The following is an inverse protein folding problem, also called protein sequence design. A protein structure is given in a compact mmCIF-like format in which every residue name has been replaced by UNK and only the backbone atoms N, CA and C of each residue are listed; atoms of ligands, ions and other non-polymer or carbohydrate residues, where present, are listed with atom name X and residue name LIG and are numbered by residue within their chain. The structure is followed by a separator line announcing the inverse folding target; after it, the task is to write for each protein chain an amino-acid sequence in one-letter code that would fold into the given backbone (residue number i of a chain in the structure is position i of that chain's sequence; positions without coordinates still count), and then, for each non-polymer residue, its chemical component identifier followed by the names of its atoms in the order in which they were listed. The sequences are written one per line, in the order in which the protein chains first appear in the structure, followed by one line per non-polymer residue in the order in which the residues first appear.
data_IF_405003439659
#
_entry.id   IF_405003439659
#
_cell.length_a   1.000
_cell.length_b   1.000
_cell.length_c   1.000
_cell.angle_alpha   90.00
_cell.angle_beta   90.00
_cell.angle_gamma   90.00
#
_symmetry.space_group_name_H-M   'P 1'
#
loop_
_entity.id
_entity.type
_entity.pdbx_description
1 polymer ?
#
# COMPACT_ATOMS: atom_id res chain seq x y z
N UNK A 1 14.08 3.79 -16.90
CA UNK A 1 13.56 3.04 -16.46
C UNK A 1 12.33 2.54 -17.10
N UNK A 2 11.62 1.45 -18.44
CA UNK A 2 10.59 1.40 -18.66
C UNK A 2 9.54 1.78 -17.45
N UNK A 3 8.66 3.00 -17.33
CA UNK A 3 7.89 2.97 -16.81
C UNK A 3 6.64 1.51 -16.06
N UNK A 4 6.44 1.15 -15.04
CA UNK A 4 5.64 -0.05 -15.02
C UNK A 4 4.05 0.14 -14.65
N UNK A 5 3.27 -0.05 -15.90
CA UNK A 5 2.48 0.21 -15.52
C UNK A 5 1.34 -0.24 -14.48
N UNK A 6 0.22 0.03 -14.16
CA UNK A 6 -0.74 -0.34 -12.78
C UNK A 6 -0.76 -2.02 -13.08
N UNK A 7 -0.57 -2.91 -12.39
CA UNK A 7 -1.50 -3.80 -12.64
C UNK A 7 -2.20 -4.60 -11.28
N UNK A 8 -3.24 -5.41 -11.64
CA UNK A 8 -4.31 -6.11 -10.32
C UNK A 8 -3.29 -6.00 -9.32
N UNK A 9 -4.28 -6.31 -8.22
CA UNK A 9 -4.02 -6.58 -6.96
C UNK A 9 -4.47 -7.57 -6.24
N UNK A 10 -3.89 -8.60 -6.38
CA UNK A 10 -4.62 -10.05 -5.71
C UNK A 10 -4.99 -10.04 -4.76
N UNK A 11 -3.81 -9.64 -3.75
CA UNK A 11 -3.58 -10.23 -2.44
C UNK A 11 -2.61 -9.17 -1.61
N UNK A 12 -2.50 -9.04 -0.24
CA UNK A 12 -1.79 -7.93 0.43
C UNK A 12 -1.11 -9.40 1.56
N UNK A 13 0.13 -9.22 1.74
CA UNK A 13 1.21 -10.17 3.30
C UNK A 13 1.57 -8.41 4.09
N UNK A 14 1.52 -9.20 5.48
CA UNK A 14 2.10 -7.55 6.27
C UNK A 14 2.62 -8.45 7.41
N UNK A 15 3.80 -8.42 7.30
CA UNK A 15 4.64 -9.07 8.55
C UNK A 15 5.12 -7.06 9.23
N UNK A 16 5.08 -8.02 10.24
CA UNK A 16 5.01 -6.80 11.78
C UNK A 16 6.41 -7.10 12.27
N UNK A 17 7.51 -6.21 12.05
CA UNK A 17 8.54 -6.51 12.62
C UNK A 17 8.67 -5.53 13.91
N UNK A 18 9.91 -5.44 14.69
CA UNK A 18 9.90 -4.53 15.93
C UNK A 18 9.58 -3.00 15.62
N UNK A 19 10.34 -3.30 14.29
CA UNK A 19 10.56 -1.14 14.09
C UNK A 19 10.17 -1.02 12.43
N UNK A 20 9.39 -2.02 11.90
CA UNK A 20 9.14 -1.68 10.70
C UNK A 20 7.80 -2.71 10.35
N UNK A 21 6.83 -2.45 9.02
CA UNK A 21 5.81 -3.00 8.90
C UNK A 21 6.60 -2.81 7.15
N UNK A 22 6.44 -4.66 6.79
CA UNK A 22 6.90 -5.03 5.48
C UNK A 22 5.64 -5.52 4.75
N UNK A 23 5.15 -4.74 3.55
CA UNK A 23 3.42 -5.09 3.13
C UNK A 23 3.90 -5.30 1.48
N UNK A 24 3.95 -6.85 1.43
CA UNK A 24 3.78 -7.62 -0.06
C UNK A 24 2.60 -6.80 -0.36
N UNK A 25 2.63 -6.27 -1.91
CA UNK A 25 1.50 -6.62 -2.29
C UNK A 25 1.59 -7.82 -3.95
N UNK A 26 1.04 -8.16 -3.95
CA UNK A 26 0.86 -9.65 -5.28
C UNK A 26 0.17 -8.88 -6.02
N UNK A 27 1.00 -8.98 -7.60
CA UNK A 27 0.25 -8.03 -8.48
C UNK A 27 0.10 -9.35 -9.32
N UNK A 28 -0.95 -9.35 -9.97
CA UNK A 28 -2.07 -10.33 -11.34
C UNK A 28 -1.43 -9.28 -12.39
N UNK A 29 -2.27 -9.56 -13.52
CA UNK A 29 -2.10 -9.20 -14.94
C UNK A 29 -1.66 -7.04 -15.07
N UNK A 30 -1.39 -6.98 -16.25
CA UNK A 30 -0.76 -5.74 -16.45
C UNK A 30 -2.15 -4.86 -16.52
N UNK A 31 -3.15 -4.13 -16.05
CA UNK A 31 -4.08 -3.39 -16.36
C UNK A 31 -3.83 -3.10 -17.70
N UNK A 32 -5.28 -2.83 -18.99
CA UNK A 32 -5.10 -2.25 -20.12
C UNK A 32 -5.13 -0.54 -20.46
N UNK A 33 -4.31 -0.16 -19.42
CA UNK A 33 -4.77 1.33 -19.26
C UNK A 33 -2.78 1.61 -19.73
N UNK A 34 -2.91 2.91 -20.64
CA UNK A 34 -1.55 3.53 -20.77
C UNK A 34 -1.00 4.26 -19.00
N UNK A 35 0.09 3.92 -19.09
CA UNK A 35 0.63 4.60 -17.78
C UNK A 35 0.05 5.63 -17.64
N UNK A 36 -1.03 6.24 -16.82
CA UNK A 36 -1.29 7.46 -16.87
C UNK A 36 -0.19 8.65 -16.62
N UNK A 37 -0.54 9.39 -16.91
CA UNK A 37 0.83 11.19 -16.89
C UNK A 37 0.71 11.44 -15.74
N UNK A 38 -0.33 10.64 -14.79
CA UNK A 38 -0.19 10.39 -13.14
C UNK A 38 0.34 9.57 -12.35
N UNK A 39 -0.24 9.01 -11.07
CA UNK A 39 0.02 7.84 -10.51
C UNK A 39 -1.15 6.78 -10.24
N UNK A 40 0.22 5.79 -9.71
CA UNK A 40 -1.11 4.53 -9.01
C UNK A 40 -0.15 4.32 -7.62
N UNK A 41 -1.49 3.37 -6.77
CA UNK A 41 -0.56 3.45 -5.68
C UNK A 41 -1.12 2.03 -5.16
N UNK A 42 -0.64 0.74 -4.08
CA UNK A 42 -1.40 0.24 -4.00
C UNK A 42 -1.10 0.69 -2.36
N UNK A 43 -2.15 -0.10 -1.49
CA UNK A 43 -2.16 0.53 -0.45
C UNK A 43 -2.84 -0.74 0.81
N UNK A 44 -2.50 -0.43 1.82
CA UNK A 44 -3.03 -1.45 3.27
C UNK A 44 -4.07 0.07 3.57
N UNK A 45 -5.24 -0.45 4.43
CA UNK A 45 -6.08 0.58 5.00
C UNK A 45 -6.39 -0.39 6.27
N UNK A 46 -6.33 0.19 7.24
CA UNK A 46 -6.39 0.24 8.62
C UNK A 46 -7.68 1.00 8.93
N UNK A 47 -8.59 -0.25 9.58
CA UNK A 47 -10.09 0.14 10.27
C UNK A 47 -10.35 0.04 11.92
N UNK A 48 -10.62 0.68 12.32
CA UNK A 48 -11.20 0.33 13.91
C UNK A 48 -12.14 -0.64 14.01
N UNK A 49 -12.43 -1.26 15.40
CA UNK A 49 -13.63 -2.21 15.68
C UNK A 49 -15.08 -1.51 14.98
N UNK A 50 -15.02 -0.44 14.59
CA UNK A 50 -16.50 0.49 14.29
C UNK A 50 -16.62 0.86 13.01
N UNK A 51 -15.16 0.27 11.97
CA UNK A 51 -15.14 -0.12 10.57
C UNK A 51 -14.43 2.10 10.06
N UNK A 52 -14.21 2.61 11.03
CA UNK A 52 -13.34 3.68 10.69
C UNK A 52 -12.28 3.58 10.55
N UNK A 53 -12.07 4.61 9.22
CA UNK A 53 -10.47 3.95 8.85
C UNK A 53 -9.61 5.25 10.01
N UNK A 54 -8.12 4.71 10.20
CA UNK A 54 -7.36 5.40 10.77
C UNK A 54 -6.11 5.43 10.38
N UNK A 55 -5.56 4.56 9.46
CA UNK A 55 -3.99 4.40 8.85
C UNK A 55 -4.21 4.43 7.77
N UNK A 56 -3.11 4.50 6.96
CA UNK A 56 -3.14 4.03 5.30
C UNK A 56 -1.54 4.00 5.67
N UNK A 57 -1.29 2.82 4.71
CA UNK A 57 0.41 2.62 4.31
C UNK A 57 0.36 2.50 2.71
N UNK A 58 0.81 3.12 2.06
CA UNK A 58 0.58 3.74 0.85
C UNK A 58 2.11 3.45 -0.35
N UNK A 59 2.16 2.88 -1.01
CA UNK A 59 3.03 2.41 -2.37
C UNK A 59 2.72 2.95 -3.23
N UNK A 60 3.26 3.81 -3.45
CA UNK A 60 3.16 4.75 -4.97
C UNK A 60 3.85 5.31 -5.96
N UNK A 61 3.79 5.15 -7.20
CA UNK A 61 4.49 4.73 -8.31
C UNK A 61 4.09 5.93 -9.21
N UNK A 62 4.68 6.36 -9.65
CA UNK A 62 4.51 7.19 -11.09
C UNK A 62 5.56 7.42 -12.21
N UNK A 63 5.19 7.81 -13.39
CA UNK A 63 6.44 7.98 -14.45
C UNK A 63 7.80 8.48 -13.31
N UNK A 64 7.69 9.73 -12.70
CA UNK A 64 8.94 10.50 -11.67
C UNK A 64 9.07 10.03 -10.39
N UNK A 65 8.60 9.38 -9.85
CA UNK A 65 8.98 9.15 -8.42
C UNK A 65 7.86 7.85 -7.90
N UNK A 66 8.73 7.39 -7.04
CA UNK A 66 8.21 6.40 -6.05
C UNK A 66 8.25 6.36 -4.71
N UNK A 67 7.33 6.01 -4.31
CA UNK A 67 6.90 6.67 -2.77
C UNK A 67 6.03 5.99 -1.72
N UNK A 68 6.90 5.88 -0.70
CA UNK A 68 6.01 5.11 0.68
C UNK A 68 5.76 5.99 1.05
N UNK A 69 4.45 6.15 1.68
CA UNK A 69 4.15 6.85 3.14
C UNK A 69 3.09 6.39 4.29
N UNK A 70 2.86 6.41 5.33
CA UNK A 70 1.69 6.24 6.23
C UNK A 70 1.16 7.10 6.14
N UNK A 71 -0.13 7.30 6.71
CA UNK A 71 -0.92 8.45 6.60
C UNK A 71 -2.14 8.28 7.68
N UNK A 72 -1.83 9.13 9.26
CA UNK A 72 -2.96 8.91 10.51
C UNK A 72 -3.97 10.26 9.91
N UNK A 73 -5.38 9.26 9.96
CA UNK A 73 -6.45 10.03 9.81
C UNK A 73 -6.93 10.97 11.21
N UNK A 74 -6.82 10.34 12.70
CA UNK A 74 -6.74 10.96 13.51
C UNK A 74 -6.35 12.63 13.85
N UNK A 75 -4.88 12.50 13.39
CA UNK A 75 -4.16 13.39 13.38
C UNK A 75 -4.15 14.60 12.11
N UNK A 76 -4.35 13.97 10.98
CA UNK A 76 -4.21 14.26 9.74
C UNK A 76 -2.51 14.14 9.21
N UNK A 77 -1.85 13.53 9.53
CA UNK A 77 -0.24 13.20 10.07
C UNK A 77 0.16 12.38 8.42
N UNK A 78 1.05 12.69 7.94
CA UNK A 78 1.93 12.09 7.09
C UNK A 78 3.63 11.51 7.34
N UNK A 79 3.77 10.60 6.80
CA UNK A 79 5.05 10.10 7.00
C UNK A 79 5.61 9.49 6.02
N UNK A 80 6.64 10.47 5.21
CA UNK A 80 7.06 10.14 3.65
C UNK A 80 8.32 9.28 4.04
N UNK A 81 8.48 8.11 3.61
CA UNK A 81 9.59 7.24 3.19
C UNK A 81 10.54 7.30 1.80
N UNK A 82 12.08 6.97 2.39
CA UNK A 82 12.68 6.80 0.91
C UNK A 82 11.98 6.22 -0.37
N UNK A 83 12.61 6.12 -1.54
CA UNK A 83 12.34 5.70 -2.66
C UNK A 83 12.75 3.85 -2.44
N UNK A 84 14.09 4.14 -1.62
CA UNK A 84 14.62 2.73 -2.07
C UNK A 84 13.70 1.91 -0.94
N UNK A 85 12.89 2.38 -0.38
CA UNK A 85 11.98 1.11 0.54
C UNK A 85 10.91 0.53 -0.15
N UNK A 86 10.63 0.61 -1.83
CA UNK A 86 9.64 0.11 -2.82
C UNK A 86 10.60 -0.49 -3.59
N UNK A 87 10.48 -2.43 -3.23
CA UNK A 87 11.22 -2.92 -4.25
C UNK A 87 10.53 -3.27 -5.24
N UNK A 88 10.01 -3.54 -6.67
CA UNK A 88 9.18 -3.77 -7.40
C UNK A 88 10.38 -4.91 -8.18
N UNK A 89 9.51 -6.61 -7.95
CA UNK A 89 10.00 -7.67 -8.35
C UNK A 89 8.68 -8.22 -10.03
N UNK A 90 8.11 -7.65 -10.48
CA UNK A 90 7.26 -7.75 -11.57
C UNK A 90 5.93 -7.71 -10.93
N UNK A 91 6.03 -9.45 -10.73
CA UNK A 91 4.71 -9.84 -10.00
C UNK A 91 4.30 -9.19 -8.60
N UNK A 92 5.15 -8.97 -8.05
CA UNK A 92 5.21 -8.31 -6.40
C UNK A 92 5.75 -7.16 -6.12
N UNK A 93 5.36 -6.11 -5.37
CA UNK A 93 6.00 -5.06 -4.82
C UNK A 93 5.78 -5.36 -3.58
N UNK A 94 6.89 -4.72 -2.86
CA UNK A 94 7.45 -4.89 -1.41
C UNK A 94 7.77 -3.33 -1.27
N UNK A 95 7.13 -3.09 -0.17
CA UNK A 95 7.16 -1.49 0.77
C UNK A 95 7.28 -1.81 2.36
N UNK A 96 8.60 -1.25 2.73
CA UNK A 96 9.09 -1.03 4.18
C UNK A 96 8.49 0.33 4.74
N UNK A 97 8.04 0.25 6.13
CA UNK A 97 7.85 1.37 6.84
C UNK A 97 8.41 1.28 7.81
N UNK A 98 9.63 2.34 8.07
CA UNK A 98 10.62 1.54 9.45
C UNK A 98 9.71 2.91 10.30
N UNK A 99 9.94 2.12 11.58
CA UNK A 99 9.35 3.17 12.60
C UNK A 99 7.37 3.14 12.77
N UNK A 100 6.90 2.88 11.52
CA UNK A 100 5.45 2.53 11.62
C UNK A 100 5.24 1.87 12.70
N UNK A 101 3.77 1.62 13.38
CA UNK A 101 3.38 0.47 14.00
C UNK A 101 2.20 0.18 13.44
N UNK A 102 1.79 -0.97 13.45
CA UNK A 102 0.09 -1.22 12.53
C UNK A 102 -0.56 -1.94 13.84
N UNK A 103 -1.31 -0.57 14.72
CA UNK A 103 -2.10 -1.19 15.51
C UNK A 103 -3.62 -1.67 15.29
N UNK A 104 -3.97 -3.14 15.29
CA UNK A 104 -4.98 -3.44 15.64
C UNK A 104 -5.81 -3.79 17.11
N UNK A 105 -5.67 -3.54 17.87
CA UNK A 105 -5.85 -3.98 19.61
C UNK A 105 -7.11 -3.31 18.91
N UNK A 106 -7.97 -4.62 19.45
CA UNK A 106 -9.96 -4.20 20.07
C UNK A 106 -10.85 -4.24 18.51
N UNK A 107 -10.10 -5.66 17.69
CA UNK A 107 -10.89 -5.85 16.55
C UNK A 107 -11.00 -4.96 15.42
N UNK A 108 -9.80 -4.05 15.05
CA UNK A 108 -9.52 -3.79 13.86
C UNK A 108 -9.70 -4.51 12.90
N UNK A 109 -9.47 -3.87 11.47
CA UNK A 109 -9.42 -4.83 10.58
C UNK A 109 -8.25 -4.31 9.72
N UNK A 110 -7.77 -5.04 8.44
CA UNK A 110 -6.94 -4.32 7.73
C UNK A 110 -7.45 -5.03 5.53
N UNK A 111 -7.30 -4.16 5.41
CA UNK A 111 -7.54 -4.84 3.96
C UNK A 111 -6.30 -3.59 2.64
N UNK A 112 -6.49 -4.64 1.75
CA UNK A 112 -5.92 -3.97 0.73
C UNK A 112 -6.51 -3.48 -0.25
N UNK A 113 -5.71 -2.06 -0.99
CA UNK A 113 -6.27 -1.67 -2.18
C UNK A 113 -5.55 -1.09 -3.13
N UNK A 114 -6.07 -0.84 -4.17
CA UNK A 114 -5.28 0.09 -5.37
C UNK A 114 -5.87 1.41 -6.07
N UNK A 115 -5.58 2.06 -6.28
CA UNK A 115 -5.62 3.51 -6.71
C UNK A 115 -4.98 4.10 -8.09
N UNK A 116 -5.95 4.04 -8.60
CA UNK A 116 -4.90 4.96 -10.08
C UNK A 116 -5.75 6.33 -10.44
N UNK A 117 -5.12 7.77 -10.31
CA UNK A 117 -5.38 8.84 -10.60
C UNK A 117 -6.67 9.38 -9.56
N UNK A 118 -6.29 8.65 -8.16
CA UNK A 118 -7.54 9.08 -7.17
C UNK A 118 -8.57 8.27 -7.49
N UNK A 119 -8.76 7.07 -8.14
CA UNK A 119 -9.81 6.40 -8.81
C UNK A 119 -9.60 5.20 -7.90
N UNK A 120 -10.53 4.48 -7.08
CA UNK A 120 -10.19 3.58 -6.71
C UNK A 120 -10.16 2.14 -7.63
N UNK A 121 -9.59 1.21 -7.83
CA UNK A 121 -9.78 -0.10 -9.44
C UNK A 121 -9.41 -1.53 -8.52
N UNK A 122 -9.13 -1.59 -7.10
CA UNK A 122 -9.07 -2.36 -6.07
C UNK A 122 -9.29 -1.93 -4.53
N UNK A 123 -10.88 -2.69 -4.11
CA UNK A 123 -11.36 -2.20 -2.52
C UNK A 123 -11.55 -3.67 -1.96
N UNK A 124 -11.01 -3.73 -0.62
CA UNK A 124 -11.44 -4.96 0.19
C UNK A 124 -10.35 -6.24 -0.36
N UNK A 125 -9.39 -5.84 -0.79
CA UNK A 125 -8.27 -7.31 -0.96
C UNK A 125 -8.31 -7.86 0.21
N UNK A 126 -7.77 -9.30 0.20
CA UNK A 126 -7.70 -10.03 1.21
C UNK A 126 -6.26 -9.26 1.39
N UNK A 127 -6.14 -9.75 2.81
CA UNK A 127 -4.95 -9.28 3.30
C UNK A 127 -4.77 -10.51 4.79
N UNK A 128 -3.22 -10.81 4.31
CA UNK A 128 -2.67 -11.89 5.32
C UNK A 128 -1.84 -11.15 6.14
N UNK A 129 -2.04 -11.15 7.53
CA UNK A 129 -1.01 -11.02 8.43
C UNK A 129 0.16 -12.25 8.56
N UNK A 130 1.22 -12.16 8.57
CA UNK A 130 2.40 -13.15 8.62
C UNK A 130 3.08 -13.13 10.21
N UNK A 131 3.16 -14.32 10.59
CA UNK A 131 4.01 -14.32 11.78
C UNK A 131 5.03 -14.17 12.22
#
# INVERSE_FOLDING_TARGET
MRAQGPRELLGVWVEILADDVAVMFELGERLPMQQPNGWFSYGLRVSNERGTFVQYFIARISAHETTAYTFEFATGTHVYYDPTRIKDRNSTLLAHFPGAALDLAQGGTITGFAVIDGNDVAENIRTHLLP
#
